data_IF_380082447785
#
_entry.id   IF_380082447785
#
_cell.length_a   1.000
_cell.length_b   1.000
_cell.length_c   1.000
_cell.angle_alpha   90.00
_cell.angle_beta   90.00
_cell.angle_gamma   90.00
#
_symmetry.space_group_name_H-M   'P 1'
#
loop_
_entity.id
_entity.type
_entity.pdbx_description
1 polymer ?
#
# COMPACT_ATOMS: atom_id res chain seq x y z
N UNK A 1 -18.30 15.11 3.28
CA UNK A 1 -17.65 14.28 3.85
C UNK A 1 -17.38 13.06 3.28
N UNK A 2 -17.30 13.43 1.75
CA UNK A 2 -17.08 11.35 1.65
C UNK A 2 -16.28 10.99 0.78
N UNK A 3 -15.30 12.57 0.49
CA UNK A 3 -13.95 12.23 -0.51
C UNK A 3 -12.42 11.85 0.20
N UNK A 4 -12.40 12.32 1.63
CA UNK A 4 -11.62 12.41 2.77
C UNK A 4 -11.64 10.22 3.28
N UNK A 5 -12.83 10.08 3.13
CA UNK A 5 -13.08 8.41 4.08
C UNK A 5 -12.55 7.74 2.27
N UNK A 6 -12.96 7.74 1.23
CA UNK A 6 -12.54 7.27 0.10
C UNK A 6 -10.38 7.27 0.09
N UNK A 7 -10.52 8.21 0.15
CA UNK A 7 -8.81 8.35 -0.25
C UNK A 7 -8.06 7.53 0.88
N UNK A 8 -8.72 7.43 2.21
CA UNK A 8 -7.73 6.77 3.20
C UNK A 8 -8.17 5.48 3.31
N UNK A 9 -9.24 4.97 2.56
CA UNK A 9 -9.40 3.58 2.01
C UNK A 9 -8.86 2.63 1.22
N UNK A 10 -8.46 3.73 -0.03
CA UNK A 10 -7.22 3.40 -0.99
C UNK A 10 -6.53 3.42 -0.74
N UNK A 11 -5.50 4.46 -0.41
CA UNK A 11 -4.31 4.45 0.79
C UNK A 11 -4.37 2.69 1.51
N UNK A 12 -5.24 2.36 2.63
CA UNK A 12 -4.94 1.11 3.05
C UNK A 12 -5.08 -0.36 2.16
N UNK A 13 -5.96 0.15 1.04
CA UNK A 13 -6.40 -1.45 -0.59
C UNK A 13 -4.70 -1.45 -0.43
N UNK A 14 -3.97 -0.21 -1.22
CA UNK A 14 -2.99 -0.16 -2.13
C UNK A 14 -1.69 -1.21 -1.28
N UNK A 15 -1.74 -0.27 0.18
CA UNK A 15 -0.84 -0.98 1.26
C UNK A 15 -1.03 -2.23 1.68
N UNK A 16 -2.15 -2.61 1.58
CA UNK A 16 -2.73 -4.11 1.95
C UNK A 16 -1.53 -4.80 0.94
N UNK A 17 -2.10 -4.85 -0.34
CA UNK A 17 -1.52 -5.31 -1.94
C UNK A 17 -0.18 -5.25 -1.49
N UNK A 18 0.47 -4.07 -1.19
CA UNK A 18 1.90 -4.18 -0.98
C UNK A 18 2.66 -5.16 -0.17
N UNK A 19 1.84 -5.41 1.05
CA UNK A 19 2.09 -6.53 2.24
C UNK A 19 2.02 -7.60 1.78
N UNK A 20 0.94 -8.14 0.61
CA UNK A 20 0.76 -8.77 -0.33
C UNK A 20 2.10 -9.91 -1.01
N UNK A 21 2.04 -8.49 -1.76
CA UNK A 21 3.64 -8.30 -2.70
C UNK A 21 4.76 -9.05 -1.89
N UNK A 22 4.88 -8.22 -1.08
CA UNK A 22 6.54 -8.24 0.20
C UNK A 22 6.18 -9.56 0.64
N UNK A 23 5.00 -10.45 1.22
CA UNK A 23 4.75 -12.01 1.81
C UNK A 23 5.44 -12.89 0.45
N UNK A 24 4.64 -12.62 -0.93
CA UNK A 24 5.10 -13.59 -1.88
C UNK A 24 6.21 -13.82 -2.76
N UNK A 25 7.23 -11.81 -2.08
CA UNK A 25 8.43 -11.81 -3.85
C UNK A 25 9.47 -11.38 -2.71
N UNK A 26 9.10 -11.14 -1.28
CA UNK A 26 10.07 -10.75 -0.73
C UNK A 26 10.08 -8.80 -0.96
N UNK A 27 10.93 -8.47 0.04
CA UNK A 27 11.15 -6.99 -0.28
C UNK A 27 11.58 -5.96 -2.17
N UNK A 28 12.30 -7.20 -2.23
CA UNK A 28 12.74 -6.81 -3.87
C UNK A 28 11.79 -6.75 -4.77
N UNK A 29 10.79 -7.66 -4.49
CA UNK A 29 9.97 -7.27 -5.17
C UNK A 29 8.64 -6.77 -5.08
N UNK A 30 8.26 -5.90 -4.11
CA UNK A 30 7.95 -4.91 -3.36
C UNK A 30 8.05 -3.64 -4.48
N UNK A 31 7.88 -3.99 -5.90
CA UNK A 31 8.15 -2.58 -6.81
C UNK A 31 6.66 -2.07 -7.04
N UNK A 32 7.05 -1.19 -7.40
CA UNK A 32 5.71 0.01 -7.62
C UNK A 32 4.61 -0.99 -9.21
N UNK A 33 5.22 -1.46 -9.87
CA UNK A 33 4.68 -2.53 -10.94
C UNK A 33 3.60 -3.81 -10.37
N UNK A 34 4.70 -4.83 -9.57
CA UNK A 34 4.34 -5.74 -9.10
C UNK A 34 3.22 -5.50 -8.07
N UNK A 35 2.87 -4.50 -7.34
CA UNK A 35 2.19 -3.78 -6.17
C UNK A 35 0.71 -3.39 -7.11
N UNK A 36 0.90 -2.99 -8.60
CA UNK A 36 -0.50 -2.54 -9.40
C UNK A 36 -1.21 -3.62 -9.96
N UNK A 37 -0.10 -4.81 -10.03
CA UNK A 37 -0.39 -5.93 -10.50
C UNK A 37 -1.26 -6.64 -9.32
N UNK A 38 -0.95 -6.82 -8.41
CA UNK A 38 -1.29 -7.14 -6.99
C UNK A 38 -2.81 -6.04 -6.32
N UNK A 39 -2.96 -5.43 -6.97
CA UNK A 39 -4.22 -4.23 -6.56
C UNK A 39 -4.76 -4.54 -7.69
N UNK A 40 -6.14 -4.14 -7.42
CA UNK A 40 -6.70 -3.24 -8.67
C UNK A 40 -6.81 -2.24 -9.18
N UNK A 41 -5.04 -1.17 -9.28
CA UNK A 41 -4.70 0.17 -8.95
C UNK A 41 -3.88 0.31 -10.45
N UNK A 42 -4.41 1.16 -11.14
CA UNK A 42 -3.74 1.66 -12.41
C UNK A 42 -2.10 2.11 -11.43
N UNK A 43 -0.87 2.06 -12.32
CA UNK A 43 0.43 2.68 -11.86
C UNK A 43 0.38 3.84 -11.16
N UNK A 44 -0.40 4.83 -12.54
CA UNK A 44 -0.16 6.27 -12.59
C UNK A 44 -1.44 6.71 -11.39
N UNK A 45 -2.23 5.91 -10.66
CA UNK A 45 -2.92 6.25 -9.91
C UNK A 45 -2.54 6.19 -8.51
N UNK A 46 -1.77 5.13 -8.55
CA UNK A 46 -0.71 5.40 -7.18
C UNK A 46 0.10 6.22 -7.02
N UNK A 47 0.63 7.28 -7.75
CA UNK A 47 1.36 8.35 -7.84
C UNK A 47 0.39 9.56 -6.85
N UNK A 48 -0.83 9.61 -7.22
CA UNK A 48 -1.87 10.42 -6.35
C UNK A 48 -1.93 9.81 -4.88
N UNK A 49 -1.65 8.98 -4.32
CA UNK A 49 -1.89 8.45 -2.63
C UNK A 49 -0.65 8.05 -2.05
N UNK A 50 0.36 7.71 -3.04
CA UNK A 50 2.13 8.05 -2.59
C UNK A 50 2.99 8.44 -3.52
N UNK A 51 3.88 9.45 -2.75
CA UNK A 51 4.79 10.11 -3.90
C UNK A 51 5.72 9.62 -4.29
N UNK A 52 6.71 8.52 -3.10
CA UNK A 52 7.46 7.41 -3.18
C UNK A 52 6.74 6.10 -3.31
N UNK A 53 7.82 5.04 -3.28
CA UNK A 53 7.74 3.87 -3.06
C UNK A 53 8.09 3.44 -1.59
N UNK A 54 9.26 4.37 -0.96
CA UNK A 54 9.40 4.40 -0.03
C UNK A 54 8.16 4.88 1.04
N UNK A 55 7.25 6.40 0.90
CA UNK A 55 6.71 6.70 1.24
C UNK A 55 5.29 4.92 1.68
N UNK A 56 4.94 4.38 0.44
CA UNK A 56 3.90 3.73 0.54
C UNK A 56 4.72 2.38 1.61
N UNK A 57 5.97 1.88 1.84
CA UNK A 57 6.49 1.22 2.70
C UNK A 57 6.41 1.19 3.81
N UNK A 58 6.32 2.49 3.82
CA UNK A 58 6.61 3.50 5.73
C UNK A 58 5.50 3.29 5.60
N UNK A 59 4.64 3.42 5.19
CA UNK A 59 2.53 3.59 4.95
C UNK A 59 2.28 2.26 5.91
N UNK A 60 2.60 1.02 5.00
CA UNK A 60 2.28 -0.26 4.98
C UNK A 60 3.18 -0.98 6.23
N UNK A 61 4.35 -0.88 6.67
CA UNK A 61 5.11 -0.94 8.03
C UNK A 61 4.37 -0.41 9.31
N UNK A 62 3.74 1.10 9.11
CA UNK A 62 2.78 1.27 10.01
C UNK A 62 1.67 0.49 10.31
N UNK A 63 0.59 0.32 9.34
CA UNK A 63 -0.16 -0.28 9.40
C UNK A 63 0.08 -1.86 9.82
N UNK A 64 1.24 -2.41 9.68
CA UNK A 64 1.46 -3.91 10.05
C UNK A 64 1.65 -3.72 11.76
N UNK A 65 2.86 -2.40 12.40
CA UNK A 65 2.72 -2.11 13.56
C UNK A 65 1.66 -2.44 14.47
N UNK A 66 0.72 -1.00 14.20
CA UNK A 66 -0.69 -0.93 14.70
C UNK A 66 -1.34 -2.31 14.45
N UNK A 67 -1.89 -3.04 13.87
CA UNK A 67 -2.65 -4.41 13.87
C UNK A 67 -1.67 -5.01 14.93
N UNK A 68 -0.22 -5.52 14.90
CA UNK A 68 0.07 -6.07 15.90
C UNK A 68 0.04 -5.75 17.32
N UNK A 69 0.11 -3.95 17.23
CA UNK A 69 -0.21 -3.59 18.85
C UNK A 69 -1.35 -3.76 19.36
N UNK A 70 -2.51 -4.09 18.29
CA UNK A 70 -3.70 -4.46 19.02
C UNK A 70 -4.41 -5.81 18.97
N UNK A 71 -3.38 -6.23 19.67
CA UNK A 71 -3.60 -7.67 20.23
C UNK A 71 -3.45 -7.76 21.48
#
# INVERSE_FOLDING_TARGET
MAKIVDHDQRRLRIAEATLRVIRQQGMNGATVRNIAQESDFLLGAMRHYFSTQDDLIDFSMRLVKERATVR
#
